data_IF_767308615183
#
_entry.id   IF_767308615183
#
_cell.length_a   1.000
_cell.length_b   1.000
_cell.length_c   1.000
_cell.angle_alpha   90.00
_cell.angle_beta   90.00
_cell.angle_gamma   90.00
#
_symmetry.space_group_name_H-M   'P 1'
#
loop_
_entity.id
_entity.type
_entity.pdbx_description
1 polymer ?
#
# COMPACT_ATOMS: atom_id res chain seq x y z
N UNK A 1 -3.52 26.20 -18.65
CA UNK A 1 -3.56 26.63 -17.28
C UNK A 1 -3.22 25.05 -16.79
N UNK A 2 -2.30 24.54 -15.90
CA UNK A 2 -2.28 23.38 -15.09
C UNK A 2 -3.11 24.29 -13.56
N UNK A 3 -4.43 23.52 -13.56
CA UNK A 3 -4.86 23.97 -12.13
C UNK A 3 -3.75 23.31 -10.77
N UNK A 4 -4.04 23.92 -9.98
CA UNK A 4 -3.21 23.18 -8.45
C UNK A 4 -3.03 21.67 -8.08
N UNK A 5 -1.71 21.42 -8.69
CA UNK A 5 -1.31 19.82 -8.73
C UNK A 5 -1.80 19.41 -7.54
N UNK A 6 -3.24 19.06 -7.32
CA UNK A 6 -3.69 18.12 -6.55
C UNK A 6 -3.03 17.29 -5.74
N UNK A 7 -1.63 17.27 -5.13
CA UNK A 7 -1.21 16.54 -4.17
C UNK A 7 -2.21 15.47 -3.74
N UNK A 8 -1.51 13.71 -3.49
CA UNK A 8 -2.36 13.00 -2.74
C UNK A 8 -2.46 13.09 -1.28
N UNK A 9 -4.05 13.42 -0.58
CA UNK A 9 -4.27 13.29 0.47
C UNK A 9 -4.73 12.14 1.07
N UNK A 10 -4.43 11.92 2.28
CA UNK A 10 -4.98 11.47 3.49
C UNK A 10 -6.37 11.69 3.41
N UNK A 11 -7.58 11.00 3.74
CA UNK A 11 -9.13 11.11 4.38
C UNK A 11 -9.33 10.11 5.80
N UNK A 12 -9.01 10.55 6.91
CA UNK A 12 -9.60 9.60 7.75
C UNK A 12 -11.09 9.74 7.82
N UNK A 13 -11.71 8.39 8.15
CA UNK A 13 -13.12 8.78 8.07
C UNK A 13 -13.24 8.36 9.58
N UNK A 14 -12.55 7.90 10.63
CA UNK A 14 -12.71 8.08 11.92
C UNK A 14 -11.49 8.29 13.02
N UNK A 15 -11.70 8.74 14.11
CA UNK A 15 -10.61 9.46 14.95
C UNK A 15 -10.25 8.37 15.35
N UNK A 16 -8.96 7.81 15.19
CA UNK A 16 -8.26 6.74 16.29
C UNK A 16 -6.78 6.98 16.40
N UNK A 17 -6.18 6.65 17.62
CA UNK A 17 -4.89 6.91 18.24
C UNK A 17 -4.14 5.82 18.04
N UNK A 18 -3.02 6.61 16.68
CA UNK A 18 -2.02 5.14 15.54
C UNK A 18 -1.10 6.24 16.54
N UNK A 19 -0.52 6.62 17.73
CA UNK A 19 0.63 6.63 18.15
C UNK A 19 1.10 4.94 18.23
N UNK A 20 2.54 4.92 18.33
CA UNK A 20 3.47 3.83 18.46
C UNK A 20 3.04 2.85 17.62
N UNK A 21 2.24 2.45 16.73
CA UNK A 21 1.57 2.00 15.27
C UNK A 21 2.73 1.28 14.44
N UNK A 22 2.54 0.16 13.71
CA UNK A 22 3.25 -0.16 12.43
C UNK A 22 2.31 0.63 11.06
N UNK A 23 2.70 0.86 10.33
CA UNK A 23 2.13 1.16 8.92
C UNK A 23 2.75 -0.02 8.08
N UNK A 24 1.63 -0.75 7.21
CA UNK A 24 2.13 -1.52 6.35
C UNK A 24 1.37 -1.18 4.79
N UNK A 25 2.55 -1.25 3.65
CA UNK A 25 2.04 -0.54 2.27
C UNK A 25 2.21 -1.73 1.75
N UNK A 26 1.02 -2.51 0.64
CA UNK A 26 0.94 -2.86 -0.22
C UNK A 26 0.36 -2.12 -1.62
N UNK A 27 1.24 -2.05 -2.34
CA UNK A 27 0.59 -1.91 -3.63
C UNK A 27 0.78 -2.75 -4.85
N UNK A 28 0.08 -2.51 -5.60
CA UNK A 28 -0.07 -3.59 -6.96
C UNK A 28 1.46 -3.34 -7.68
N UNK A 29 2.09 -4.55 -7.26
CA UNK A 29 3.75 -4.56 -8.29
C UNK A 29 3.74 -5.97 -8.76
N UNK A 30 4.84 -6.67 -8.85
CA UNK A 30 5.43 -7.80 -9.24
C UNK A 30 4.43 -9.18 -8.55
N UNK A 31 4.09 -9.79 -9.40
CA UNK A 31 3.14 -10.45 -8.86
C UNK A 31 2.48 -10.46 -7.74
N UNK A 32 1.45 -8.95 -7.82
CA UNK A 32 0.44 -8.60 -6.86
C UNK A 32 0.80 -8.93 -5.09
N UNK A 33 2.46 -9.37 -5.01
CA UNK A 33 2.75 -10.01 -3.29
C UNK A 33 2.13 -8.68 -2.36
N UNK A 34 1.95 -7.51 -3.07
CA UNK A 34 2.39 -6.91 -2.05
C UNK A 34 0.87 -6.16 -1.33
N UNK A 35 -0.21 -6.21 -2.63
CA UNK A 35 -1.61 -5.98 -2.59
C UNK A 35 -2.18 -7.08 -1.60
N UNK A 36 -1.76 -8.43 -2.17
CA UNK A 36 -2.29 -10.34 -1.46
C UNK A 36 -1.35 -10.10 -0.25
N UNK A 37 -0.67 -9.81 0.12
CA UNK A 37 0.14 -10.04 2.04
C UNK A 37 -0.78 -8.82 2.01
N UNK A 38 -0.49 -7.50 1.89
CA UNK A 38 -1.64 -6.41 2.48
C UNK A 38 -3.33 -6.83 3.03
N UNK A 39 -3.77 -7.20 1.70
CA UNK A 39 -5.12 -7.70 1.93
C UNK A 39 -5.22 -8.96 2.88
N UNK A 40 -4.48 -9.75 2.63
CA UNK A 40 -4.48 -11.10 3.73
C UNK A 40 -4.42 -10.59 5.05
N UNK A 41 -3.65 -9.54 5.37
CA UNK A 41 -3.26 -8.50 7.10
C UNK A 41 -4.84 -8.56 7.07
N UNK A 42 -5.22 -7.34 6.50
CA UNK A 42 -6.65 -6.60 6.56
C UNK A 42 -7.70 -8.01 6.99
N UNK A 43 -8.01 -8.51 6.47
CA UNK A 43 -8.81 -9.93 6.56
C UNK A 43 -8.56 -10.49 7.70
N UNK A 44 -7.22 -11.24 7.67
CA UNK A 44 -7.07 -12.12 8.95
C UNK A 44 -6.88 -11.42 10.32
N UNK A 45 -6.85 -10.18 10.57
CA UNK A 45 -6.51 -9.16 11.49
C UNK A 45 -7.97 -9.23 12.10
N UNK A 46 -8.80 -9.08 10.86
CA UNK A 46 -10.29 -7.81 10.90
C UNK A 46 -10.14 -6.88 11.27
N UNK A 47 -9.21 -5.76 10.49
CA UNK A 47 -8.86 -4.82 10.37
C UNK A 47 -10.30 -3.82 10.00
N UNK A 48 -10.34 -2.91 10.54
CA UNK A 48 -11.38 -1.91 10.31
C UNK A 48 -10.66 -0.87 9.11
N UNK A 49 -11.75 -0.60 8.62
CA UNK A 49 -11.39 0.83 7.91
C UNK A 49 -10.99 2.12 8.86
N UNK A 50 -10.12 3.02 8.40
CA UNK A 50 -9.19 4.23 8.85
C UNK A 50 -9.74 5.13 8.30
N UNK A 51 -9.56 4.91 6.50
CA UNK A 51 -9.37 6.24 5.68
C UNK A 51 -9.42 5.75 4.35
N UNK A 52 -8.83 6.77 3.58
CA UNK A 52 -8.48 6.59 2.15
C UNK A 52 -7.77 7.56 1.88
N UNK A 53 -6.95 7.28 0.47
CA UNK A 53 -6.22 7.91 -0.09
C UNK A 53 -6.82 8.50 -1.44
N UNK A 54 -7.06 9.42 -1.80
CA UNK A 54 -7.42 10.59 -2.37
C UNK A 54 -6.88 11.67 -3.79
N UNK A 55 -6.51 11.90 -4.66
CA UNK A 55 -6.16 12.44 -5.54
C UNK A 55 -7.41 12.29 -6.94
N UNK A 56 -7.45 13.63 -7.21
CA UNK A 56 -7.82 13.59 -8.82
C UNK A 56 -7.39 13.06 -10.46
N UNK A 57 -6.27 12.81 -10.01
CA UNK A 57 -5.00 11.99 -10.95
C UNK A 57 -5.24 10.67 -10.60
N UNK A 58 -6.12 10.37 -9.73
CA UNK A 58 -6.15 8.31 -9.82
C UNK A 58 -6.93 8.14 -10.92
N UNK A 59 -6.67 7.14 -11.53
CA UNK A 59 -8.22 6.70 -12.54
C UNK A 59 -9.45 6.54 -11.71
N UNK A 60 -10.49 6.56 -12.97
CA UNK A 60 -11.73 6.89 -11.68
C UNK A 60 -12.44 5.53 -11.80
N UNK A 61 -11.67 4.52 -10.65
CA UNK A 61 -12.17 3.45 -10.34
C UNK A 61 -12.42 3.09 -9.02
N UNK A 62 -13.54 2.40 -8.63
CA UNK A 62 -13.99 2.31 -7.46
C UNK A 62 -13.75 0.81 -6.99
N UNK A 63 -13.23 0.23 -6.25
CA UNK A 63 -13.79 -1.26 -5.95
C UNK A 63 -15.04 -1.34 -5.33
N UNK A 64 -15.66 -2.77 -5.39
CA UNK A 64 -16.95 -3.51 -4.97
C UNK A 64 -16.15 -4.65 -3.99
N UNK A 65 -16.54 -4.86 -2.91
CA UNK A 65 -16.02 -5.79 -1.87
C UNK A 65 -17.40 -5.59 -1.30
N UNK A 66 -18.35 -7.31 -0.55
CA UNK A 66 -18.75 -7.70 0.04
C UNK A 66 -20.52 -6.60 -0.29
N UNK A 67 -20.84 -6.48 -1.48
CA UNK A 67 -21.90 -5.30 -2.13
C UNK A 67 -21.46 -3.81 -1.59
N UNK A 68 -20.14 -3.30 -1.00
CA UNK A 68 -19.92 -2.27 -0.83
C UNK A 68 -18.90 -1.29 -1.93
N UNK A 69 -19.09 -0.29 -2.26
CA UNK A 69 -18.32 0.82 -3.06
C UNK A 69 -16.77 1.12 -2.10
N UNK A 70 -16.05 1.37 -2.37
CA UNK A 70 -14.71 1.74 -1.72
C UNK A 70 -14.03 2.15 -2.49
N UNK A 71 -13.31 3.60 -1.61
CA UNK A 71 -12.07 3.63 -2.95
C UNK A 71 -11.23 3.21 -3.35
N UNK A 72 -10.33 3.07 -4.38
CA UNK A 72 -9.15 2.39 -5.02
C UNK A 72 -8.28 1.79 -3.95
N UNK A 73 -8.06 2.73 -2.88
CA UNK A 73 -6.28 2.81 -2.31
C UNK A 73 -6.80 3.38 -0.85
N UNK A 74 -7.45 2.54 0.52
CA UNK A 74 -7.62 2.14 1.60
C UNK A 74 -6.74 2.09 3.08
N UNK A 75 -6.82 2.77 3.85
CA UNK A 75 -6.27 2.66 5.05
C UNK A 75 -7.08 1.70 6.34
N UNK A 76 -6.40 0.80 6.70
CA UNK A 76 -7.16 -0.24 7.58
C UNK A 76 -6.17 0.09 8.73
N UNK A 77 -7.05 -0.44 9.82
CA UNK A 77 -6.39 -0.43 11.55
C UNK A 77 -7.05 -1.23 12.02
N UNK A 78 -5.88 -2.12 13.14
CA UNK A 78 -6.47 -3.39 13.69
C UNK A 78 -7.25 -2.82 15.06
N UNK A 79 -7.76 -3.62 15.98
CA UNK A 79 -8.01 -3.03 16.97
C UNK A 79 -6.95 -3.37 18.25
N UNK A 80 -6.18 -4.96 17.99
CA UNK A 80 -5.11 -5.03 18.30
C UNK A 80 -4.01 -5.85 17.64
N UNK A 81 -2.80 -6.62 17.56
CA UNK A 81 -2.49 -7.24 16.98
C UNK A 81 -1.63 -8.62 18.07
N UNK A 82 -2.34 -9.54 17.28
CA UNK A 82 -2.00 -10.85 19.16
C UNK A 82 -0.63 -11.25 18.77
N UNK A 83 0.02 -11.25 20.58
CA UNK A 83 1.24 -11.90 20.61
C UNK A 83 2.33 -10.84 20.59
N UNK A 84 1.37 -9.70 20.53
CA UNK A 84 2.46 -7.83 21.42
C UNK A 84 2.46 -8.05 21.83
N UNK A 85 3.25 -7.84 22.88
CA UNK A 85 3.67 -7.05 24.48
C UNK A 85 2.99 -5.84 24.39
N UNK A 86 2.42 -5.12 23.20
CA UNK A 86 2.04 -3.68 23.75
C UNK A 86 0.68 -3.47 23.23
N UNK A 87 0.39 -3.37 24.23
CA UNK A 87 -1.23 -2.83 24.47
C UNK A 87 -1.18 -1.12 23.97
N UNK A 88 -2.26 -1.41 23.15
CA UNK A 88 -2.61 -0.50 22.16
C UNK A 88 -1.90 0.40 21.19
N UNK A 89 -1.26 -0.50 20.81
CA UNK A 89 -0.58 -0.46 18.82
C UNK A 89 -1.05 -0.92 18.21
N UNK A 90 -2.11 -0.41 17.56
CA UNK A 90 -2.53 -1.16 15.94
C UNK A 90 -1.68 -1.21 14.69
N UNK A 91 -2.00 -2.61 14.48
CA UNK A 91 -1.24 -2.47 13.21
C UNK A 91 -2.09 -1.65 11.49
N UNK A 92 -1.58 -0.88 11.22
CA UNK A 92 -2.36 0.25 10.38
C UNK A 92 -1.71 -0.47 8.65
N UNK A 93 -2.46 -0.46 7.97
CA UNK A 93 -2.60 -0.72 6.64
C UNK A 93 -3.25 -0.07 5.60
N UNK A 94 -2.39 -0.03 4.54
CA UNK A 94 -2.67 1.05 3.20
C UNK A 94 -2.69 -0.11 2.09
N UNK A 95 -4.14 -0.70 1.69
CA UNK A 95 -4.41 -1.95 0.59
C UNK A 95 -4.53 -0.33 -0.52
N UNK A 96 -3.89 -1.12 -2.12
CA UNK A 96 -4.29 -0.53 -2.63
C UNK A 96 -4.78 -1.47 -3.92
N UNK A 97 -6.13 -1.21 -4.44
CA UNK A 97 -6.39 -1.73 -6.15
C UNK A 97 -5.91 -1.41 -7.17
N UNK A 98 -5.46 0.05 -7.23
CA UNK A 98 -4.67 0.55 -8.40
C UNK A 98 -3.70 0.26 -8.41
N UNK A 99 -2.68 0.80 -9.15
CA UNK A 99 -1.07 0.69 -9.27
C UNK A 99 -1.42 2.52 -9.69
N UNK A 100 -0.81 3.51 -8.79
CA UNK A 100 -0.88 4.69 -9.22
C UNK A 100 -0.09 5.38 -10.26
N UNK A 101 -0.42 6.10 -10.57
CA UNK A 101 0.84 6.89 -11.78
C UNK A 101 2.23 7.06 -11.54
N UNK A 102 2.52 6.81 -12.49
CA UNK A 102 4.38 7.14 -11.86
C UNK A 102 4.76 8.75 -11.02
N UNK A 103 3.78 9.47 -11.84
CA UNK A 103 4.11 11.10 -11.42
C UNK A 103 3.13 10.77 -9.80
N UNK A 104 2.46 10.60 -9.43
CA UNK A 104 2.24 10.55 -8.08
C UNK A 104 2.79 9.83 -7.42
N UNK A 105 3.81 9.21 -7.86
CA UNK A 105 4.76 7.95 -6.76
C UNK A 105 5.36 8.50 -5.33
N UNK A 106 6.12 10.03 -6.18
CA UNK A 106 6.39 10.58 -4.90
C UNK A 106 5.85 11.70 -3.68
N UNK A 107 4.65 12.19 -4.25
CA UNK A 107 3.97 12.40 -3.14
C UNK A 107 2.84 11.43 -2.55
N UNK A 108 2.69 10.50 -3.18
CA UNK A 108 2.25 9.51 -2.26
C UNK A 108 3.46 9.20 -1.22
N UNK A 109 4.22 8.62 -1.50
CA UNK A 109 5.30 8.17 -0.65
C UNK A 109 5.38 9.53 0.86
N UNK A 110 5.50 10.75 0.36
CA UNK A 110 5.50 11.56 1.15
C UNK A 110 4.49 11.76 1.55
N UNK A 111 3.05 11.94 0.83
CA UNK A 111 1.84 11.60 1.69
C UNK A 111 2.08 10.77 3.01
N UNK A 112 2.42 9.04 2.94
CA UNK A 112 1.95 8.61 3.84
C UNK A 112 3.35 8.51 4.62
N UNK A 113 4.11 8.93 4.67
CA UNK A 113 5.26 9.43 5.70
C UNK A 113 4.84 10.57 6.52
N UNK A 114 4.80 11.57 6.24
CA UNK A 114 3.93 12.48 6.42
C UNK A 114 2.51 12.60 7.68
N UNK A 115 2.00 11.61 7.04
CA UNK A 115 1.12 10.98 7.80
C UNK A 115 1.14 9.78 9.17
N UNK A 116 2.35 9.10 8.82
CA UNK A 116 3.09 8.21 9.54
C UNK A 116 3.75 9.20 11.03
N UNK A 117 4.44 9.94 10.85
CA UNK A 117 4.92 11.50 11.40
C UNK A 117 4.06 12.02 12.49
N UNK A 118 3.27 12.61 11.85
CA UNK A 118 2.31 13.48 12.75
C UNK A 118 0.89 12.88 13.54
N UNK A 119 0.34 11.07 12.89
CA UNK A 119 0.32 9.95 13.37
C UNK A 119 1.00 9.46 15.16
N UNK A 120 2.34 9.62 14.72
CA UNK A 120 3.41 8.91 15.32
C UNK A 120 3.42 7.69 15.99
N UNK A 121 3.57 7.11 13.90
CA UNK A 121 3.64 5.96 13.93
C UNK A 121 5.29 5.57 13.93
N UNK A 122 6.06 4.13 14.31
CA UNK A 122 7.38 3.88 14.69
C UNK A 122 8.20 3.44 13.79
N UNK A 123 7.10 2.73 13.19
CA UNK A 123 8.00 1.61 11.71
C UNK A 123 6.82 2.00 10.22
N UNK A 124 7.44 1.95 9.35
CA UNK A 124 6.75 1.79 8.03
C UNK A 124 7.54 0.46 7.09
N UNK A 125 6.32 -0.24 6.60
CA UNK A 125 6.64 -1.29 6.04
C UNK A 125 6.10 -1.52 4.68
N UNK A 126 7.13 -1.86 3.90
CA UNK A 126 6.83 -1.78 2.19
C UNK A 126 6.79 -3.51 1.93
N UNK A 127 5.47 -3.52 1.48
CA UNK A 127 5.68 -5.60 1.50
C UNK A 127 5.80 -4.87 -0.26
N UNK A 128 6.44 -5.70 -0.94
CA UNK A 128 6.86 -5.66 -2.24
C UNK A 128 7.66 -7.47 -2.53
N UNK A 129 7.43 -7.93 -4.11
CA UNK A 129 7.46 -9.19 -4.50
C UNK A 129 9.30 -8.97 -5.39
N UNK A 130 10.32 -9.86 -5.78
CA UNK A 130 11.44 -9.66 -6.21
C UNK A 130 10.75 -9.55 -8.14
N UNK A 131 11.47 -8.75 -8.78
CA UNK A 131 11.12 -8.92 -10.55
C UNK A 131 12.03 -10.33 -10.55
N UNK A 132 11.27 -11.24 -11.50
CA UNK A 132 11.71 -12.42 -11.35
C UNK A 132 11.47 -13.44 -10.59
N UNK A 133 10.68 -14.37 -10.95
CA UNK A 133 10.36 -15.92 -10.16
C UNK A 133 11.55 -16.69 -10.01
N UNK A 134 12.43 -17.48 -9.67
CA UNK A 134 12.85 -19.06 -9.82
C UNK A 134 11.78 -19.43 -8.38
N UNK A 135 11.30 -20.40 -8.72
CA UNK A 135 10.34 -21.45 -8.07
C UNK A 135 11.78 -22.45 -7.39
N UNK A 136 11.47 -23.19 -5.96
CA UNK A 136 11.87 -23.90 -5.41
C UNK A 136 13.58 -24.62 -5.80
N UNK A 137 12.94 -25.12 -7.48
CA UNK A 137 13.22 -26.19 -7.46
C UNK A 137 14.64 -25.01 -8.73
N UNK A 138 14.91 -23.66 -8.75
CA UNK A 138 16.18 -22.98 -9.47
C UNK A 138 15.92 -22.54 -10.51
N UNK A 139 15.01 -22.63 -11.49
CA UNK A 139 14.73 -22.09 -12.66
C UNK A 139 14.38 -20.77 -12.77
N UNK A 140 15.28 -20.03 -13.58
CA UNK A 140 15.08 -18.70 -13.38
C UNK A 140 13.68 -17.60 -13.60
N UNK A 141 14.13 -16.77 -12.65
CA UNK A 141 13.63 -15.58 -12.10
C UNK A 141 13.95 -14.36 -12.97
N UNK A 142 13.22 -14.41 -14.21
CA UNK A 142 13.74 -13.22 -14.99
C UNK A 142 14.19 -13.60 -16.41
N UNK A 143 13.49 -13.16 -17.64
CA UNK A 143 14.18 -13.16 -18.97
C UNK A 143 15.46 -12.18 -18.64
N UNK A 144 16.63 -12.72 -18.88
CA UNK A 144 17.84 -12.01 -19.26
C UNK A 144 17.37 -11.50 -21.38
N UNK A 145 17.34 -9.90 -21.04
CA UNK A 145 17.46 -9.36 -22.71
C UNK A 145 18.58 -9.18 -23.17
N UNK A 146 19.27 -10.23 -23.87
CA UNK A 146 20.34 -10.05 -24.44
C UNK A 146 20.17 -9.55 -25.51
N UNK A 147 20.55 -8.29 -26.04
CA UNK A 147 20.55 -7.77 -27.10
C UNK A 147 22.12 -8.26 -27.96
N UNK A 148 21.92 -9.30 -28.72
CA UNK A 148 23.53 -9.60 -29.19
C UNK A 148 23.78 -8.08 -29.98
N UNK A 149 25.43 -7.75 -28.96
CA UNK A 149 25.95 -6.72 -30.37
C UNK A 149 26.52 -7.44 -32.05
N UNK A 150 25.88 -6.73 -32.94
CA UNK A 150 26.40 -7.13 -34.00
C UNK A 150 27.80 -5.93 -33.89
N UNK A 151 28.59 -6.71 -34.14
CA UNK A 151 30.08 -5.97 -34.86
C UNK A 151 29.78 -6.43 -36.21
N UNK A 152 29.56 -5.56 -37.09
CA UNK A 152 30.12 -5.08 -38.76
C UNK A 152 30.91 -4.76 -38.18
#
# INVERSE_FOLDING_TARGET
>A
MAGPTSDPRIVETRALSLRGSTLVVGFPTHGLVGSVAVSYLVHSLGMTPLGYLQSDRFPPTVVMEAGEVQPPVRLYASRQVPGTKRKGSPLVAVLSDIQPPPELLNGIGKRLLDYAETKGIKLVVALEGPAGGRDATGRRAGGGHEQPFRHE
#
